data_IF_969210463576
#
_entry.id   IF_969210463576
#
_cell.length_a   1.000
_cell.length_b   1.000
_cell.length_c   1.000
_cell.angle_alpha   90.00
_cell.angle_beta   90.00
_cell.angle_gamma   90.00
#
_symmetry.space_group_name_H-M   'P 1'
#
loop_
_entity.id
_entity.type
_entity.pdbx_description
1 polymer ?
#
# COMPACT_ATOMS: atom_id res chain seq x y z
N UNK A 1 15.77 -1.87 -16.77
CA UNK A 1 15.45 -0.92 -15.59
C UNK A 1 14.07 -0.24 -16.30
N UNK A 2 13.01 -0.48 -15.38
CA UNK A 2 11.72 1.00 -16.00
C UNK A 2 11.91 2.17 -15.23
N UNK A 3 11.91 3.36 -16.09
CA UNK A 3 12.35 4.57 -15.19
C UNK A 3 10.70 4.93 -15.03
N UNK A 4 9.78 4.37 -14.14
CA UNK A 4 8.58 5.01 -13.77
C UNK A 4 9.17 4.27 -12.21
N UNK A 5 8.24 5.05 -11.46
CA UNK A 5 7.88 4.84 -10.00
C UNK A 5 6.25 4.85 -9.62
N UNK A 6 6.17 3.95 -8.39
CA UNK A 6 4.61 3.97 -8.20
C UNK A 6 4.28 4.73 -7.03
N UNK A 7 3.58 5.55 -7.20
CA UNK A 7 3.49 6.36 -5.88
C UNK A 7 1.84 6.57 -5.40
N UNK A 8 1.34 6.05 -4.17
CA UNK A 8 0.02 6.53 -3.22
C UNK A 8 0.55 7.51 -2.16
N UNK A 9 -0.79 7.90 -1.78
CA UNK A 9 -1.20 8.81 -0.56
C UNK A 9 -2.46 7.73 -0.13
N UNK A 10 -1.61 7.36 1.15
CA UNK A 10 -2.27 6.21 2.08
C UNK A 10 -3.39 7.03 2.65
N UNK A 11 -4.57 6.52 3.04
CA UNK A 11 -5.97 6.69 3.46
C UNK A 11 -5.75 6.52 5.08
N UNK A 12 -4.65 6.33 6.18
CA UNK A 12 -5.04 6.13 7.92
C UNK A 12 -3.69 7.08 8.79
N UNK A 13 -4.41 7.70 9.35
CA UNK A 13 -4.47 8.51 9.90
C UNK A 13 -3.10 8.27 10.74
N UNK A 14 -2.52 7.15 11.22
CA UNK A 14 -1.12 6.88 11.68
C UNK A 14 0.11 7.02 10.65
N UNK A 15 -0.28 6.48 9.81
CA UNK A 15 0.75 6.57 8.49
C UNK A 15 0.91 8.01 7.87
N UNK A 16 -0.14 8.72 7.74
CA UNK A 16 -0.23 9.83 7.81
C UNK A 16 0.62 10.99 8.67
N UNK A 17 0.44 10.78 10.05
CA UNK A 17 1.38 11.11 11.02
C UNK A 17 3.01 11.19 10.84
N UNK A 18 3.03 9.32 10.42
CA UNK A 18 4.49 9.40 10.33
C UNK A 18 4.76 9.80 9.04
N UNK A 19 4.17 10.17 7.98
CA UNK A 19 4.70 11.10 6.63
C UNK A 19 5.35 12.34 6.67
N UNK A 20 4.20 12.75 7.63
CA UNK A 20 4.61 14.59 8.53
C UNK A 20 5.96 15.04 8.96
N UNK A 21 6.70 13.27 9.46
CA UNK A 21 8.03 13.44 9.85
C UNK A 21 9.03 12.77 9.01
N UNK A 22 8.42 12.56 7.88
CA UNK A 22 9.63 12.10 6.99
C UNK A 22 9.40 12.90 5.46
N UNK A 23 10.61 12.43 4.56
CA UNK A 23 10.38 13.12 3.15
C UNK A 23 9.46 12.03 1.92
N UNK A 24 9.86 10.73 2.23
CA UNK A 24 8.96 9.37 1.41
C UNK A 24 9.12 8.40 2.42
N UNK A 25 8.14 7.37 2.33
CA UNK A 25 8.43 6.15 2.69
C UNK A 25 8.05 4.71 1.52
N UNK A 26 9.30 4.23 1.55
CA UNK A 26 9.04 3.50 0.22
C UNK A 26 9.01 2.36 1.33
N UNK A 27 8.37 1.00 0.75
CA UNK A 27 8.05 0.16 1.73
C UNK A 27 7.12 -1.29 0.83
N UNK A 28 7.00 -2.34 0.95
CA UNK A 28 6.36 -3.14 0.22
C UNK A 28 5.26 -3.48 1.51
N UNK A 29 4.51 -4.42 1.26
CA UNK A 29 3.60 -4.93 2.51
C UNK A 29 4.47 -5.55 3.39
N UNK A 30 4.24 -5.80 4.79
CA UNK A 30 4.85 -5.66 5.54
C UNK A 30 4.35 -7.41 6.27
N UNK A 31 5.46 -8.38 5.39
CA UNK A 31 5.13 -9.78 5.28
C UNK A 31 6.23 -10.71 5.07
N UNK A 32 6.19 -12.16 5.52
CA UNK A 32 7.52 -13.14 4.97
C UNK A 32 7.31 -12.77 3.45
N UNK A 33 8.30 -12.88 2.71
CA UNK A 33 8.39 -13.28 0.98
C UNK A 33 7.25 -14.91 0.51
N UNK A 34 6.49 -13.90 0.29
CA UNK A 34 5.55 -15.68 -0.05
C UNK A 34 4.13 -15.82 0.60
N UNK A 35 4.41 -15.50 1.72
CA UNK A 35 3.11 -15.42 2.64
C UNK A 35 2.14 -14.13 2.53
N UNK A 36 0.30 -14.47 2.78
CA UNK A 36 -0.37 -13.48 2.47
C UNK A 36 0.06 -11.76 3.36
N UNK A 37 -0.56 -11.21 2.94
CA UNK A 37 -0.08 -9.58 3.72
C UNK A 37 -0.96 -9.60 5.22
N UNK A 38 -0.12 -9.33 6.20
CA UNK A 38 -1.17 -9.25 7.59
C UNK A 38 -1.50 -8.14 7.21
N UNK A 39 -2.42 -8.06 8.18
CA UNK A 39 -3.61 -7.11 8.47
C UNK A 39 -3.75 -7.05 9.98
N UNK A 40 -3.21 -7.73 10.91
CA UNK A 40 -3.70 -7.39 12.66
C UNK A 40 -2.47 -6.76 12.74
N UNK A 41 -2.37 -6.11 13.43
CA UNK A 41 -0.71 -5.95 14.18
C UNK A 41 -0.09 -6.74 14.96
N UNK A 42 -1.10 -7.69 15.90
CA UNK A 42 -0.32 -8.51 16.45
C UNK A 42 -0.27 -9.70 15.91
N UNK A 43 -1.00 -10.15 14.63
CA UNK A 43 -0.16 -11.54 13.66
C UNK A 43 1.23 -10.77 12.60
N UNK A 44 1.25 -9.47 12.63
CA UNK A 44 2.67 -8.84 12.28
C UNK A 44 3.72 -9.14 13.33
N UNK A 45 3.22 -8.50 14.71
CA UNK A 45 4.51 -9.16 15.63
C UNK A 45 4.56 -10.00 16.24
N UNK A 46 4.09 -11.04 15.57
CA UNK A 46 4.27 -12.34 16.14
C UNK A 46 5.33 -13.05 14.82
N UNK A 47 5.06 -12.66 14.01
CA UNK A 47 5.54 -13.49 12.47
C UNK A 47 6.54 -12.53 12.11
N UNK A 48 6.98 -10.93 12.12
CA UNK A 48 7.78 -10.11 11.86
C UNK A 48 9.00 -10.48 12.77
N UNK A 49 10.20 -10.59 12.07
CA UNK A 49 11.34 -10.62 13.43
C UNK A 49 12.29 -9.66 12.82
N UNK A 50 13.19 -9.20 13.25
CA UNK A 50 14.68 -8.36 12.63
C UNK A 50 13.84 -6.90 12.22
N UNK A 51 12.95 -6.38 12.60
CA UNK A 51 12.74 -4.80 12.29
C UNK A 51 13.46 -4.04 13.43
N UNK A 52 14.17 -2.62 13.21
CA UNK A 52 14.55 -1.60 14.52
C UNK A 52 12.99 -0.46 14.91
N UNK A 53 11.89 -1.07 13.89
CA UNK A 53 11.13 -0.39 14.91
C UNK A 53 9.57 -0.83 14.46
N UNK A 54 8.52 -0.90 15.20
CA UNK A 54 7.65 -1.41 15.21
C UNK A 54 6.31 -0.18 15.24
N UNK A 55 6.04 0.27 14.07
CA UNK A 55 4.82 1.28 14.39
C UNK A 55 3.24 0.22 14.31
N UNK A 56 2.87 0.07 15.41
CA UNK A 56 1.33 -0.35 15.95
C UNK A 56 0.06 0.54 15.55
N UNK A 57 -0.23 0.51 14.10
CA UNK A 57 -1.49 1.53 13.50
C UNK A 57 -2.75 0.78 14.10
N UNK A 58 -2.61 -0.43 15.02
CA UNK A 58 -3.81 -1.18 14.69
C UNK A 58 -4.48 -1.97 13.58
N UNK A 59 -5.82 -2.30 13.70
CA UNK A 59 -5.94 -3.42 12.24
C UNK A 59 -6.17 -2.61 11.13
N UNK A 60 -5.73 -3.43 9.49
CA UNK A 60 -6.45 -2.67 8.56
C UNK A 60 -7.67 -2.88 8.12
N UNK A 61 -8.79 -1.70 8.28
CA UNK A 61 -9.92 -2.13 7.91
C UNK A 61 -10.13 -2.07 6.37
N UNK A 62 -9.30 -1.65 5.68
CA UNK A 62 -9.49 -1.92 4.07
C UNK A 62 -9.33 -2.84 3.33
N UNK A 63 -10.58 -3.07 2.14
CA UNK A 63 -10.69 -4.19 2.16
C UNK A 63 -9.87 -5.08 1.24
N UNK A 64 -9.06 -4.82 1.15
CA UNK A 64 -7.78 -5.02 0.12
C UNK A 64 -6.49 -4.26 -0.15
N UNK A 65 -5.51 -4.76 -0.78
CA UNK A 65 -4.51 -3.47 -1.41
C UNK A 65 -4.54 -2.79 -1.98
N UNK A 66 -3.73 -2.30 -2.46
CA UNK A 66 -3.94 -0.61 -3.36
C UNK A 66 -4.08 -1.12 -4.94
N UNK A 67 -5.17 -0.44 -5.79
CA UNK A 67 -5.10 -0.61 -6.91
C UNK A 67 -3.71 -0.09 -7.97
N UNK A 68 -3.27 -0.81 -8.76
CA UNK A 68 -2.06 0.10 -9.44
C UNK A 68 -2.26 0.75 -10.52
N UNK A 69 -2.01 1.69 -11.26
CA UNK A 69 -3.02 2.09 -12.58
C UNK A 69 -1.44 3.21 -13.06
N UNK A 70 -1.31 2.80 -14.45
CA UNK A 70 -0.42 3.47 -15.48
C UNK A 70 -1.44 4.32 -16.36
N UNK A 71 -0.87 5.54 -16.47
CA UNK A 71 -1.40 6.27 -17.94
C UNK A 71 -0.59 5.74 -19.49
N UNK A 72 -0.86 5.11 -20.62
CA UNK A 72 0.16 5.15 -21.57
C UNK A 72 -0.42 5.63 -22.83
N UNK A 73 0.06 6.45 -23.75
CA UNK A 73 -0.35 7.66 -25.01
C UNK A 73 -2.28 7.84 -24.06
N UNK A 74 -2.23 8.54 -23.00
CA UNK A 74 -3.34 8.84 -22.52
C UNK A 74 -4.75 7.83 -22.28
N UNK A 75 -4.33 6.17 -22.49
CA UNK A 75 -4.93 5.61 -21.90
C UNK A 75 -4.44 4.98 -20.74
N UNK A 76 -5.59 4.64 -19.95
CA UNK A 76 -5.41 3.65 -18.43
C UNK A 76 -5.30 2.26 -19.08
N UNK A 77 -3.89 1.87 -18.09
CA UNK A 77 -3.83 0.64 -17.93
C UNK A 77 -3.90 -0.02 -16.03
N UNK A 78 -4.28 -0.68 -16.12
CA UNK A 78 -4.44 -1.30 -14.78
C UNK A 78 -3.35 -2.55 -14.68
N UNK A 79 -2.05 -2.44 -13.80
CA UNK A 79 -1.19 -3.32 -13.30
C UNK A 79 -2.04 -4.21 -12.63
N UNK A 80 -2.48 -4.09 -11.85
CA UNK A 80 -3.56 -4.48 -10.33
C UNK A 80 -4.51 -3.92 -9.96
N UNK A 81 -5.61 -4.69 -10.30
CA UNK A 81 -7.26 -4.48 -8.97
C UNK A 81 -6.41 -4.67 -8.04
N UNK A 82 -7.08 -3.65 -6.90
CA UNK A 82 -7.21 -3.82 -5.64
C UNK A 82 -8.67 -3.06 -5.07
N UNK A 83 -8.18 -2.48 -4.06
CA UNK A 83 -9.74 -1.85 -2.87
C UNK A 83 -10.17 -0.98 -4.54
N UNK A 84 -9.46 -0.44 -4.61
CA UNK A 84 -10.54 0.23 -6.33
C UNK A 84 -10.47 -0.37 -7.32
N UNK A 85 -11.59 -0.56 -7.94
CA UNK A 85 -12.25 -1.03 -9.27
C UNK A 85 -11.96 -0.21 -10.20
N UNK A 86 -11.43 -1.08 -11.68
CA UNK A 86 -11.47 -0.04 -12.70
C UNK A 86 -12.77 0.37 -13.07
N UNK A 87 -14.13 -0.01 -12.93
CA UNK A 87 -15.29 0.45 -12.96
C UNK A 87 -15.40 1.79 -11.98
N UNK A 88 -15.15 1.57 -10.53
CA UNK A 88 -14.99 3.41 -10.15
C UNK A 88 -13.98 4.36 -10.38
N UNK A 89 -12.72 3.42 -10.94
CA UNK A 89 -12.01 4.58 -11.52
C UNK A 89 -12.48 4.90 -12.84
N UNK A 90 -13.42 4.47 -13.69
CA UNK A 90 -13.61 5.39 -15.04
C UNK A 90 -14.68 5.73 -14.59
N UNK A 91 -15.60 6.06 -13.65
CA UNK A 91 -16.79 6.97 -12.94
C UNK A 91 -16.40 8.32 -13.38
N UNK A 92 -14.54 8.23 -12.66
CA UNK A 92 -14.22 10.06 -12.48
C UNK A 92 -13.26 10.23 -13.42
N UNK A 93 -12.63 9.63 -14.30
CA UNK A 93 -12.08 10.15 -15.58
C UNK A 93 -12.98 10.41 -16.50
#
# INVERSE_FOLDING_TARGET
MTDKVAIRVPNHQCTLQLLEKCDFIVGTSANISGSHSFRDSEECYKNIHNYDLFLDGGTITSRGESTIIEFIDGKLKIHREGVLTQKEILKIL
#
